data_IF_816247525626
#
_entry.id   IF_816247525626
#
_cell.length_a   1.000
_cell.length_b   1.000
_cell.length_c   1.000
_cell.angle_alpha   90.00
_cell.angle_beta   90.00
_cell.angle_gamma   90.00
#
_symmetry.space_group_name_H-M   'P 1'
#
loop_
_entity.id
_entity.type
_entity.pdbx_description
1 polymer ?
#
# COMPACT_ATOMS: atom_id res chain seq x y z
N UNK A 1 12.07 -8.14 -38.33
CA UNK A 1 11.59 -6.85 -37.40
C UNK A 1 11.08 -7.62 -36.02
N UNK A 2 12.38 -7.54 -34.74
CA UNK A 2 12.00 -7.42 -33.55
C UNK A 2 11.00 -6.85 -33.15
N UNK A 3 9.99 -7.57 -32.32
CA UNK A 3 9.06 -7.01 -31.36
C UNK A 3 9.70 -5.54 -30.91
N UNK A 4 8.91 -4.95 -30.90
CA UNK A 4 8.77 -3.63 -30.11
C UNK A 4 8.69 -3.83 -28.67
N UNK A 5 9.66 -4.02 -27.77
CA UNK A 5 9.46 -4.17 -26.50
C UNK A 5 8.42 -2.83 -25.96
N UNK A 6 7.26 -3.61 -24.83
CA UNK A 6 6.64 -3.08 -24.40
C UNK A 6 6.67 -1.84 -23.97
N UNK A 7 6.35 -0.61 -24.01
CA UNK A 7 6.75 0.66 -23.33
C UNK A 7 6.29 1.10 -22.26
N UNK A 8 7.04 0.98 -21.23
CA UNK A 8 7.00 0.87 -19.76
C UNK A 8 6.07 1.93 -19.32
N UNK A 9 6.23 3.22 -20.14
CA UNK A 9 5.56 4.02 -19.80
C UNK A 9 4.21 4.50 -20.24
N UNK A 10 4.22 3.92 -21.59
CA UNK A 10 2.35 3.52 -21.65
C UNK A 10 1.82 2.20 -20.99
N UNK A 11 2.52 1.47 -20.55
CA UNK A 11 2.20 0.39 -19.85
C UNK A 11 1.81 1.42 -18.08
N UNK A 12 2.40 2.28 -17.58
CA UNK A 12 1.99 2.53 -16.68
C UNK A 12 0.56 3.96 -16.59
N UNK A 13 0.77 4.56 -18.25
CA UNK A 13 -0.36 5.34 -18.09
C UNK A 13 -2.02 4.64 -18.55
N UNK A 14 -1.44 3.65 -18.92
CA UNK A 14 -2.82 2.89 -19.23
C UNK A 14 -3.31 2.20 -18.20
N UNK A 15 -2.40 1.86 -16.43
CA UNK A 15 -2.75 1.54 -15.28
C UNK A 15 -3.41 2.70 -14.62
N UNK A 16 -3.08 4.30 -14.42
CA UNK A 16 -3.72 5.13 -13.73
C UNK A 16 -4.83 5.68 -14.45
N UNK A 17 -5.01 5.85 -15.58
CA UNK A 17 -6.32 6.17 -16.42
C UNK A 17 -6.83 5.16 -16.53
N UNK A 18 -7.09 3.70 -16.26
CA UNK A 18 -8.15 2.67 -16.02
C UNK A 18 -8.30 2.66 -14.48
N UNK A 19 -7.52 3.04 -13.22
CA UNK A 19 -7.87 2.92 -12.05
C UNK A 19 -8.81 4.54 -11.55
N UNK A 20 -8.26 5.63 -13.19
CA UNK A 20 -9.18 6.73 -12.77
C UNK A 20 -10.67 6.58 -13.07
N UNK A 21 -10.89 5.94 -14.19
CA UNK A 21 -11.77 5.30 -14.82
C UNK A 21 -12.90 4.89 -13.52
N UNK A 22 -11.91 3.77 -13.37
CA UNK A 22 -13.00 3.14 -11.94
C UNK A 22 -13.33 3.77 -10.72
N UNK A 23 -12.14 4.34 -10.29
CA UNK A 23 -12.49 5.42 -9.07
C UNK A 23 -13.99 6.26 -9.40
N UNK A 24 -13.67 7.40 -10.65
CA UNK A 24 -14.32 8.19 -10.74
C UNK A 24 -15.82 7.82 -10.94
N UNK A 25 -15.77 6.87 -12.00
CA UNK A 25 -17.23 6.74 -13.08
C UNK A 25 -17.67 5.35 -13.06
N UNK A 26 -17.22 4.39 -11.97
CA UNK A 26 -17.28 2.70 -11.70
C UNK A 26 -16.50 1.87 -12.73
N UNK A 27 -16.69 0.95 -12.38
CA UNK A 27 -15.96 -0.19 -13.14
C UNK A 27 -16.68 -0.30 -14.42
N UNK A 28 -17.72 -0.39 -14.74
CA UNK A 28 -19.18 0.07 -15.38
C UNK A 28 -18.24 0.57 -17.27
N UNK A 29 -17.92 1.37 -16.56
CA UNK A 29 -17.45 2.51 -17.92
C UNK A 29 -15.97 2.77 -18.24
N UNK A 30 -14.93 1.14 -17.38
CA UNK A 30 -14.13 0.86 -18.11
C UNK A 30 -14.13 0.20 -19.13
N UNK A 31 -13.83 0.75 -20.55
CA UNK A 31 -13.63 -0.27 -21.76
C UNK A 31 -12.70 -0.15 -22.40
N UNK A 32 -11.66 -1.07 -23.25
CA UNK A 32 -10.90 -1.28 -23.70
C UNK A 32 -10.29 -0.15 -24.70
N UNK A 33 -11.43 -0.16 -25.40
CA UNK A 33 -12.03 1.54 -26.36
C UNK A 33 -11.40 2.63 -25.97
N UNK A 34 -12.24 2.66 -24.68
CA UNK A 34 -12.21 4.05 -23.95
C UNK A 34 -10.65 4.45 -23.49
N UNK A 35 -9.98 3.73 -22.77
CA UNK A 35 -9.06 3.13 -22.51
C UNK A 35 -8.14 3.91 -23.34
N UNK A 36 -8.00 3.41 -24.49
CA UNK A 36 -6.94 2.98 -26.19
C UNK A 36 -6.89 4.92 -26.03
N UNK A 37 -8.16 5.31 -26.11
CA UNK A 37 -8.22 6.83 -27.02
C UNK A 37 -7.87 7.51 -25.99
N UNK A 38 -8.41 7.69 -24.42
CA UNK A 38 -8.01 8.17 -23.09
C UNK A 38 -6.12 8.47 -22.93
N UNK A 39 -5.46 7.76 -23.17
CA UNK A 39 -4.35 7.31 -23.27
C UNK A 39 -3.08 7.53 -24.55
N UNK A 40 -4.03 7.48 -25.41
CA UNK A 40 -3.44 7.97 -26.85
C UNK A 40 -3.01 6.90 -27.64
N UNK A 41 -3.44 5.64 -27.36
CA UNK A 41 -2.51 4.54 -27.86
C UNK A 41 -4.04 3.40 -28.85
N UNK A 42 -3.56 2.34 -29.03
CA UNK A 42 -4.10 1.04 -29.53
C UNK A 42 -4.58 0.42 -28.52
N UNK A 43 -5.86 -0.43 -28.89
CA UNK A 43 -6.22 -1.17 -28.10
C UNK A 43 -5.87 -2.75 -28.11
N UNK A 44 -4.68 -2.80 -29.34
CA UNK A 44 -3.21 -3.83 -29.48
C UNK A 44 -2.95 -3.67 -28.67
N UNK A 45 -2.71 -2.16 -28.20
CA UNK A 45 -1.17 -2.03 -26.82
C UNK A 45 -1.49 -2.21 -25.61
N UNK A 46 -3.18 -2.41 -25.22
CA UNK A 46 -3.60 -3.07 -24.07
C UNK A 46 -3.35 -4.77 -23.92
N UNK A 47 -4.48 -5.25 -25.38
CA UNK A 47 -3.63 -6.65 -25.64
C UNK A 47 -1.76 -6.95 -25.11
N UNK A 48 -1.59 -6.10 -25.52
CA UNK A 48 0.35 -6.80 -25.74
C UNK A 48 0.77 -6.62 -24.77
N UNK A 49 0.11 -5.43 -23.33
CA UNK A 49 0.83 -5.00 -22.29
C UNK A 49 -0.42 -5.91 -21.08
N UNK A 50 -1.49 -6.67 -21.17
CA UNK A 50 -2.02 -6.81 -20.34
C UNK A 50 -2.85 -8.12 -20.83
N UNK A 51 -3.08 -8.54 -22.40
CA UNK A 51 -3.70 -9.66 -22.26
C UNK A 51 -4.94 -9.67 -22.89
N UNK A 52 -5.64 -8.38 -22.19
CA UNK A 52 -7.42 -8.17 -22.22
C UNK A 52 -7.54 -7.35 -20.64
N UNK A 53 -8.74 -7.31 -20.59
CA UNK A 53 -9.86 -6.56 -19.68
C UNK A 53 -9.12 -7.33 -18.28
N UNK A 54 -9.45 -8.66 -18.03
CA UNK A 54 -9.14 -9.24 -16.87
C UNK A 54 -7.97 -9.31 -16.37
N UNK A 55 -6.86 -8.74 -17.21
CA UNK A 55 -5.55 -9.01 -16.53
C UNK A 55 -5.45 -7.91 -15.99
N UNK A 56 -5.45 -6.58 -17.00
CA UNK A 56 -5.17 -5.11 -16.55
C UNK A 56 -6.14 -4.63 -15.76
N UNK A 57 -7.45 -5.28 -14.87
CA UNK A 57 -8.22 -5.16 -13.71
C UNK A 57 -6.92 -5.64 -12.40
N UNK A 58 -6.33 -6.99 -12.96
CA UNK A 58 -5.34 -7.41 -11.90
C UNK A 58 -4.28 -6.86 -11.64
N UNK A 59 -3.96 -6.13 -12.59
CA UNK A 59 -2.60 -5.44 -12.50
C UNK A 59 -3.03 -4.04 -11.49
N UNK A 60 -3.90 -3.49 -12.39
CA UNK A 60 -4.43 -2.11 -11.52
C UNK A 60 -4.16 -2.19 -9.72
N UNK A 61 -5.30 -4.09 -9.57
CA UNK A 61 -5.03 -4.25 -8.27
C UNK A 61 -3.13 -4.18 -7.59
N UNK A 62 -2.77 -5.22 -8.71
CA UNK A 62 -1.04 -5.44 -8.26
C UNK A 62 -0.26 -4.42 -8.00
N UNK A 63 -0.17 -3.12 -8.63
CA UNK A 63 0.22 -1.64 -8.74
C UNK A 63 -0.43 -1.11 -7.36
N UNK A 64 -1.58 -1.65 -6.85
CA UNK A 64 -2.13 -0.32 -5.93
C UNK A 64 -1.13 -1.05 -4.47
N UNK A 65 -1.00 -2.71 -4.45
CA UNK A 65 -0.66 -3.43 -3.67
C UNK A 65 0.72 -2.96 -3.66
N UNK A 66 1.41 -3.41 -4.75
CA UNK A 66 3.18 -3.05 -5.00
C UNK A 66 3.76 -1.61 -4.28
N UNK A 67 3.20 -0.82 -4.80
CA UNK A 67 3.10 0.86 -3.79
C UNK A 67 3.20 1.05 -2.30
N UNK A 68 1.76 0.66 -1.88
CA UNK A 68 1.39 0.35 -0.70
C UNK A 68 3.09 -0.35 -0.02
N UNK A 69 2.90 -1.92 -0.31
CA UNK A 69 3.94 -2.76 -0.05
C UNK A 69 5.50 -1.95 -0.05
N UNK A 70 5.54 -1.33 -1.43
CA UNK A 70 7.31 -0.74 -1.09
C UNK A 70 7.36 -0.02 -0.04
N UNK A 71 6.46 1.34 0.07
CA UNK A 71 6.19 2.55 0.99
C UNK A 71 6.20 1.77 2.96
N UNK A 72 5.38 0.56 2.94
CA UNK A 72 5.85 -0.10 4.42
C UNK A 72 6.95 -0.86 3.96
N UNK A 73 7.71 -1.37 3.01
CA UNK A 73 9.26 -1.74 3.11
C UNK A 73 9.74 -0.95 3.76
N UNK A 74 9.63 0.66 3.20
CA UNK A 74 11.09 1.75 3.76
C UNK A 74 10.51 1.97 5.06
N UNK A 75 9.92 1.01 6.19
CA UNK A 75 9.68 1.58 7.31
C UNK A 75 10.68 0.74 8.14
N UNK A 76 11.87 1.80 8.68
CA UNK A 76 12.60 1.09 9.64
C UNK A 76 12.14 0.28 10.91
N UNK A 77 12.55 -1.16 11.07
CA UNK A 77 12.17 -2.04 12.27
C UNK A 77 13.03 -1.72 13.54
N UNK A 78 12.13 -1.05 14.48
CA UNK A 78 13.27 -0.66 15.69
C UNK A 78 12.64 -1.39 17.12
N UNK A 79 13.27 -0.96 18.13
CA UNK A 79 13.16 -1.94 19.38
C UNK A 79 11.88 -1.49 19.68
N UNK A 80 10.90 -0.37 19.42
CA UNK A 80 9.50 -0.05 20.04
C UNK A 80 8.20 -0.36 18.83
N UNK A 81 7.69 -2.00 18.85
CA UNK A 81 7.07 -2.42 18.05
C UNK A 81 5.41 -1.19 17.89
N UNK A 82 5.12 -0.82 19.14
CA UNK A 82 4.19 0.37 19.12
C UNK A 82 4.69 1.73 18.08
N UNK A 83 5.46 2.25 18.14
CA UNK A 83 6.04 2.99 16.97
C UNK A 83 6.08 2.41 16.23
N UNK A 84 6.48 1.58 15.71
CA UNK A 84 6.48 0.92 14.11
C UNK A 84 5.02 0.76 13.84
N UNK A 85 3.74 0.43 14.64
CA UNK A 85 2.75 0.49 14.19
C UNK A 85 2.02 1.29 13.66
N UNK A 86 2.29 2.53 14.51
CA UNK A 86 1.92 4.26 14.01
C UNK A 86 2.92 4.65 12.47
N UNK A 87 4.09 3.97 12.78
CA UNK A 87 4.39 4.21 11.41
C UNK A 87 4.23 3.90 10.14
N UNK A 88 3.40 2.77 10.23
CA UNK A 88 2.85 1.56 9.32
C UNK A 88 1.72 2.09 8.52
N UNK A 89 0.95 2.49 10.05
CA UNK A 89 -0.76 3.03 9.73
C UNK A 89 -0.31 4.68 8.85
N UNK A 90 0.60 5.15 9.27
CA UNK A 90 0.66 6.39 8.74
C UNK A 90 1.44 6.29 6.88
N UNK A 91 2.45 5.20 6.89
CA UNK A 91 2.64 4.72 5.46
C UNK A 91 1.22 4.46 4.87
N UNK A 92 0.60 3.36 5.12
CA UNK A 92 -0.58 2.77 4.69
C UNK A 92 -1.56 4.36 4.10
N UNK A 93 -1.95 5.46 4.96
CA UNK A 93 -2.30 6.83 4.80
C UNK A 93 -2.05 7.76 3.91
N UNK A 94 -0.47 7.42 3.68
CA UNK A 94 -0.09 8.34 2.62
C UNK A 94 -0.49 7.89 1.47
N UNK A 95 0.07 6.40 1.43
CA UNK A 95 -0.06 5.71 -0.20
C UNK A 95 -1.71 5.86 -0.20
N UNK A 96 -2.47 5.71 0.28
CA UNK A 96 -4.17 6.10 -0.12
C UNK A 96 -4.06 7.53 -0.63
N UNK A 97 -3.84 8.68 0.27
CA UNK A 97 -4.08 10.00 -0.25
C UNK A 97 -3.16 10.46 -1.34
N UNK A 98 -1.72 9.80 -1.76
CA UNK A 98 -0.96 9.75 -2.91
C UNK A 98 -1.47 9.24 -4.38
N UNK A 99 -1.75 8.00 -3.53
CA UNK A 99 -2.45 7.19 -4.81
C UNK A 99 -4.24 7.02 -4.96
N UNK A 100 -5.43 7.77 -5.07
CA UNK A 100 -6.03 8.02 -4.34
C UNK A 100 -6.73 7.06 -5.59
N UNK A 101 -6.65 7.04 -6.84
CA UNK A 101 -7.49 6.15 -7.58
C UNK A 101 -7.19 4.44 -7.83
N UNK A 102 -5.87 4.72 -7.42
CA UNK A 102 -5.14 3.18 -7.52
C UNK A 102 -5.97 2.42 -5.69
N UNK A 103 -6.10 3.08 -4.79
CA UNK A 103 -6.47 2.80 -3.49
C UNK A 103 -8.22 2.13 -3.64
N UNK A 104 -8.69 3.52 -4.37
CA UNK A 104 -9.90 2.90 -4.50
C UNK A 104 -9.99 1.62 -5.72
N UNK A 105 -9.96 1.60 -6.59
CA UNK A 105 -9.82 0.75 -7.56
C UNK A 105 -9.06 -0.98 -6.96
N UNK A 106 -8.23 -1.10 -5.99
CA UNK A 106 -7.72 -2.31 -4.97
C UNK A 106 -8.89 -2.89 -4.58
N UNK A 107 -10.01 -1.72 -3.73
CA UNK A 107 -10.84 -2.70 -2.87
C UNK A 107 -12.50 -2.48 -3.84
N UNK A 108 -12.38 -1.77 -4.83
CA UNK A 108 -14.24 -1.66 -5.24
C UNK A 108 -14.18 -2.07 -6.50
N UNK A 109 -13.41 -3.09 -7.25
CA UNK A 109 -13.14 -4.05 -7.96
C UNK A 109 -13.96 -5.48 -7.75
N UNK A 110 -14.93 -5.59 -6.88
CA UNK A 110 -15.14 -6.69 -6.38
C UNK A 110 -14.44 -8.14 -5.86
N UNK A 111 -15.15 -8.89 -5.32
CA UNK A 111 -14.57 -10.17 -4.44
C UNK A 111 -13.45 -10.16 -5.23
N UNK A 112 -12.22 -10.29 -4.51
CA UNK A 112 -10.99 -11.01 -4.72
C UNK A 112 -10.89 -12.09 -4.78
N UNK A 113 -10.58 -12.86 -6.01
CA UNK A 113 -10.26 -14.09 -6.74
C UNK A 113 -9.50 -14.68 -5.66
N UNK A 114 -9.50 -16.31 -5.92
CA UNK A 114 -8.22 -16.99 -5.11
C UNK A 114 -7.31 -16.68 -5.86
N UNK A 115 -6.99 -16.72 -7.25
CA UNK A 115 -5.80 -16.42 -7.89
C UNK A 115 -5.11 -14.83 -7.14
N UNK A 116 -5.83 -13.78 -6.80
CA UNK A 116 -5.62 -12.61 -6.67
C UNK A 116 -5.45 -12.72 -4.68
N UNK A 117 -5.84 -13.64 -4.22
CA UNK A 117 -6.10 -13.26 -2.86
C UNK A 117 -4.43 -13.22 -2.24
N UNK A 118 -3.31 -13.85 -2.84
CA UNK A 118 -1.69 -13.26 -2.35
C UNK A 118 -1.55 -12.07 -2.41
N UNK A 119 -2.17 -11.42 -3.27
CA UNK A 119 -1.60 -9.99 -3.82
C UNK A 119 -1.55 -8.87 -2.59
N UNK A 120 -2.22 -8.97 -1.56
CA UNK A 120 -2.81 -7.92 -0.35
C UNK A 120 -2.02 -8.49 1.08
N UNK A 121 -1.93 -10.00 0.50
CA UNK A 121 -1.43 -10.65 1.99
C UNK A 121 -0.03 -10.11 2.66
N UNK A 122 1.47 -9.39 1.71
CA UNK A 122 2.06 -9.61 2.38
C UNK A 122 2.13 -8.56 2.91
N UNK A 123 1.50 -7.13 2.70
CA UNK A 123 1.29 -5.83 2.82
C UNK A 123 0.36 -5.70 4.58
N UNK A 124 -0.30 -6.95 4.56
CA UNK A 124 -1.01 -7.40 5.85
C UNK A 124 -0.38 -7.85 7.05
N UNK A 125 0.27 -9.15 6.50
CA UNK A 125 1.35 -9.98 6.95
C UNK A 125 2.60 -8.77 7.45
N UNK A 126 2.57 -7.86 7.40
CA UNK A 126 3.69 -6.97 7.96
C UNK A 126 3.21 -6.25 9.32
N UNK A 127 2.10 -5.74 8.80
CA UNK A 127 1.30 -5.64 10.06
C UNK A 127 1.03 -6.60 11.35
N UNK A 128 0.40 -8.06 10.58
CA UNK A 128 0.35 -8.41 11.78
C UNK A 128 1.65 -9.03 12.39
N UNK A 129 3.20 -9.53 11.79
CA UNK A 129 4.41 -9.27 12.31
C UNK A 129 4.31 -8.57 13.40
N UNK A 130 4.39 -7.47 13.47
CA UNK A 130 4.61 -6.08 14.26
C UNK A 130 3.50 -5.93 15.25
N UNK A 131 2.14 -6.35 14.92
CA UNK A 131 1.39 -6.44 16.05
C UNK A 131 2.20 -8.22 17.53
N UNK A 132 2.63 -9.20 16.40
CA UNK A 132 2.98 -9.95 17.02
C UNK A 132 4.32 -9.55 17.75
N UNK A 133 5.36 -8.63 17.20
CA UNK A 133 6.26 -8.52 18.18
C UNK A 133 6.06 -7.47 19.33
N UNK A 134 4.72 -6.93 19.19
CA UNK A 134 4.14 -6.31 20.41
C UNK A 134 3.99 -7.41 21.64
N UNK A 135 3.20 -7.92 21.13
CA UNK A 135 2.63 -9.51 22.06
C UNK A 135 3.82 -9.59 22.53
N UNK A 136 5.17 -10.37 21.98
CA UNK A 136 6.15 -10.68 22.57
C UNK A 136 6.90 -9.63 23.29
N UNK A 137 6.90 -8.39 22.95
CA UNK A 137 7.66 -7.37 24.12
C UNK A 137 7.01 -7.46 24.92
N UNK A 138 5.92 -8.08 25.48
CA UNK A 138 5.17 -7.39 26.45
C UNK A 138 4.12 -6.06 26.19
N UNK A 139 4.42 -5.49 25.39
CA UNK A 139 3.70 -4.21 25.39
C UNK A 139 1.97 -4.18 25.00
N UNK A 140 2.07 -5.61 24.32
CA UNK A 140 0.99 -5.96 24.19
C UNK A 140 0.25 -7.45 24.72
N UNK A 141 -0.83 -7.68 24.87
CA UNK A 141 -1.53 -8.72 25.84
C UNK A 141 -1.52 -9.72 24.84
N UNK A 142 -1.33 -11.26 25.34
CA UNK A 142 -1.56 -12.18 24.30
C UNK A 142 -3.06 -12.57 23.53
N UNK A 143 -3.15 -12.79 22.72
CA UNK A 143 -4.49 -12.16 21.74
C UNK A 143 -3.54 -12.78 20.46
N UNK A 144 -4.89 -13.42 19.99
CA UNK A 144 -5.16 -13.16 18.25
C UNK A 144 -4.30 -12.39 17.61
N UNK A 145 -2.90 -11.96 16.60
CA UNK A 145 -2.63 -11.20 16.21
C UNK A 145 -3.44 -10.95 15.09
N UNK A 146 -3.81 -11.85 14.26
CA UNK A 146 -4.81 -11.52 13.11
C UNK A 146 -5.08 -10.89 13.63
N UNK A 147 -6.39 -11.22 14.69
CA UNK A 147 -7.32 -10.16 14.72
C UNK A 147 -7.39 -8.87 15.27
N UNK A 148 -6.39 -9.01 16.41
CA UNK A 148 -5.98 -7.43 16.53
C UNK A 148 -5.40 -6.50 15.27
N UNK A 149 -4.70 -6.85 14.17
CA UNK A 149 -3.96 -6.35 13.15
C UNK A 149 -5.28 -5.90 12.23
N UNK A 150 -6.11 -7.33 12.16
CA UNK A 150 -7.52 -6.49 11.38
C UNK A 150 -8.42 -5.00 11.95
N UNK A 151 -8.36 -5.29 13.35
CA UNK A 151 -8.95 -3.92 13.82
C UNK A 151 -7.97 -2.71 13.97
N UNK A 152 -7.11 -2.71 13.90
CA UNK A 152 -5.90 -1.82 13.23
C UNK A 152 -5.82 -1.14 11.97
N UNK A 153 -6.42 -2.16 11.22
CA UNK A 153 -6.33 -2.00 9.86
C UNK A 153 -8.17 -1.29 9.50
N UNK A 154 -8.95 -2.05 9.97
CA UNK A 154 -10.23 -1.29 10.09
C UNK A 154 -10.29 -0.07 9.82
N UNK A 155 -9.58 0.49 11.28
CA UNK A 155 -9.78 1.77 11.63
C UNK A 155 -8.81 2.69 10.40
N UNK A 156 -7.70 2.34 10.52
CA UNK A 156 -7.28 3.29 9.22
C UNK A 156 -7.80 3.68 7.51
N UNK A 157 -8.37 2.04 7.06
CA UNK A 157 -9.20 1.84 6.20
C UNK A 157 -10.59 2.35 6.44
N UNK A 158 -11.04 2.85 7.44
CA UNK A 158 -12.48 3.47 7.19
C UNK A 158 -12.40 5.06 7.33
N UNK A 159 -11.31 5.35 7.85
CA UNK A 159 -10.79 6.83 7.99
C UNK A 159 -10.17 7.18 6.75
N UNK A 160 -9.72 6.48 6.19
CA UNK A 160 -9.50 7.07 4.87
C UNK A 160 -10.66 6.99 3.93
N UNK A 161 -11.43 5.79 3.60
CA UNK A 161 -12.50 5.80 2.73
C UNK A 161 -13.38 6.95 3.27
N UNK A 162 -13.58 7.51 4.57
CA UNK A 162 -14.02 8.97 4.44
C UNK A 162 -13.42 10.62 4.15
N UNK A 163 -12.36 10.24 4.32
CA UNK A 163 -11.46 11.33 3.66
C UNK A 163 -12.07 11.33 1.78
N UNK A 164 -11.26 10.55 1.61
CA UNK A 164 -11.34 10.02 -0.18
C UNK A 164 -13.15 10.47 -0.29
N UNK A 165 -13.80 10.05 0.67
CA UNK A 165 -15.32 10.15 -0.06
C UNK A 165 -15.82 12.29 0.49
N UNK A 166 -14.69 12.66 1.44
CA UNK A 166 -14.82 14.17 1.66
C UNK A 166 -16.12 14.31 2.68
N UNK A 167 -16.07 13.38 3.54
CA UNK A 167 -17.05 13.69 4.57
C UNK A 167 -16.07 13.84 5.71
N UNK A 168 -14.99 13.70 6.01
CA UNK A 168 -14.36 13.92 7.15
C UNK A 168 -12.70 15.06 6.45
N UNK A 169 -12.40 16.08 7.15
CA UNK A 169 -11.12 16.59 6.75
C UNK A 169 -9.74 15.82 7.11
N UNK A 170 -8.34 16.05 6.24
CA UNK A 170 -7.41 15.47 6.85
C UNK A 170 -7.24 15.47 8.01
N UNK A 171 -7.14 17.24 8.98
CA UNK A 171 -6.81 17.02 9.81
C UNK A 171 -8.24 16.74 11.28
N UNK A 172 -9.27 16.28 10.55
CA UNK A 172 -9.77 15.26 11.85
C UNK A 172 -9.57 13.70 11.15
N UNK A 173 -8.86 13.05 10.00
CA UNK A 173 -9.07 11.92 10.01
C UNK A 173 -7.22 12.14 10.94
N UNK A 174 -6.61 12.66 10.73
CA UNK A 174 -5.48 12.82 11.91
C UNK A 174 -5.53 12.15 13.07
N UNK A 175 -6.47 13.25 13.90
CA UNK A 175 -7.10 13.44 15.13
C UNK A 175 -7.95 12.05 15.39
N UNK A 176 -8.26 11.78 14.43
CA UNK A 176 -9.55 10.45 14.72
C UNK A 176 -8.18 9.11 14.49
N UNK A 177 -7.17 8.81 14.09
CA UNK A 177 -6.27 7.98 13.83
C UNK A 177 -4.88 8.01 14.93
N UNK A 178 -5.08 8.97 15.08
CA UNK A 178 -4.21 9.09 16.81
C UNK A 178 -5.01 8.41 17.83
N UNK A 179 -6.28 8.91 17.48
CA UNK A 179 -6.79 9.02 19.32
C UNK A 179 -7.18 7.29 19.18
N UNK A 180 -7.75 6.84 17.80
CA UNK A 180 -8.08 5.41 17.53
C UNK A 180 -7.16 4.83 17.87
N UNK A 181 -6.12 4.54 17.01
CA UNK A 181 -4.49 3.73 17.66
C UNK A 181 -4.60 3.76 19.17
N UNK A 182 -4.88 4.56 19.73
CA UNK A 182 -4.54 5.22 21.43
C UNK A 182 -5.66 4.11 21.72
N UNK A 183 -6.63 4.12 21.85
CA UNK A 183 -7.84 3.28 22.50
C UNK A 183 -7.63 1.93 22.01
N UNK A 184 -7.38 1.34 20.89
CA UNK A 184 -7.39 -0.23 20.33
C UNK A 184 -5.85 -0.83 20.99
N UNK A 185 -4.88 0.13 21.07
CA UNK A 185 -3.40 -0.23 21.58
C UNK A 185 -3.47 -0.51 23.04
N UNK A 186 -4.63 0.51 23.66
CA UNK A 186 -4.31 0.26 25.36
C UNK A 186 -5.05 -0.73 25.71
N UNK A 187 -6.39 -0.89 24.76
CA UNK A 187 -7.24 -1.91 25.22
C UNK A 187 -6.68 -2.94 24.71
N UNK A 188 -5.85 -3.66 23.97
CA UNK A 188 -4.97 -4.48 23.58
C UNK A 188 -3.61 -4.61 25.09
N UNK A 189 -3.75 -3.90 25.83
CA UNK A 189 -3.06 -4.18 27.10
C UNK A 189 -1.96 -2.93 27.01
N UNK A 190 -1.60 -1.74 26.50
CA UNK A 190 -0.40 -1.21 26.42
C UNK A 190 -0.58 -0.03 27.62
N UNK A 191 0.48 0.28 27.91
CA UNK A 191 -0.10 1.46 29.03
C UNK A 191 -0.18 2.90 28.23
N UNK A 192 -1.38 3.66 28.72
CA UNK A 192 -1.46 5.04 27.52
C UNK A 192 -0.13 6.13 27.80
N UNK A 193 0.65 5.77 28.86
CA UNK A 193 1.73 6.99 28.92
C UNK A 193 3.00 6.30 27.56
N UNK A 194 3.30 4.83 28.24
CA UNK A 194 3.76 4.23 26.85
C UNK A 194 3.22 4.32 25.43
N UNK A 195 2.41 4.69 25.09
CA UNK A 195 2.24 4.53 23.52
C UNK A 195 2.30 6.11 23.26
N UNK A 196 1.76 6.80 24.20
CA UNK A 196 2.24 8.32 24.06
C UNK A 196 3.97 9.04 23.75
N UNK A 197 4.58 8.28 24.58
CA UNK A 197 5.79 8.24 23.98
C UNK A 197 6.24 7.50 22.27
N UNK A 198 5.65 6.37 22.24
CA UNK A 198 5.57 5.54 21.02
C UNK A 198 5.38 6.37 20.28
N UNK A 199 4.12 7.04 20.14
CA UNK A 199 3.78 8.32 19.13
C UNK A 199 4.59 9.06 18.76
N UNK A 200 4.76 9.77 20.34
CA UNK A 200 6.37 10.99 19.81
C UNK A 200 6.91 10.15 18.63
N UNK A 201 7.62 9.34 19.43
CA UNK A 201 8.79 8.91 18.42
C UNK A 201 8.55 8.24 16.92
N UNK A 202 7.04 7.91 16.83
CA UNK A 202 6.66 7.66 15.24
C UNK A 202 6.28 9.27 14.72
N UNK A 203 6.10 10.00 15.29
CA UNK A 203 5.98 11.55 14.51
C UNK A 203 7.53 11.85 14.41
N UNK A 204 8.49 11.77 15.14
CA UNK A 204 9.34 12.15 14.71
C UNK A 204 10.19 11.63 13.24
N UNK A 205 9.69 10.78 13.37
CA UNK A 205 10.28 10.14 12.57
C UNK A 205 9.67 10.32 10.77
N UNK A 206 8.34 9.67 11.15
CA UNK A 206 7.99 10.08 10.15
C UNK A 206 7.92 12.01 9.47
N UNK A 207 8.27 12.51 10.05
CA UNK A 207 8.58 14.19 9.86
C UNK A 207 10.13 14.38 9.19
N UNK A 208 11.12 13.44 9.37
CA UNK A 208 12.40 13.25 8.52
C UNK A 208 12.07 12.78 7.22
N UNK A 209 12.71 13.84 6.25
CA UNK A 209 12.89 13.25 5.08
C UNK A 209 13.28 11.96 4.38
N UNK A 210 12.38 11.45 3.65
CA UNK A 210 12.92 9.97 3.77
C UNK A 210 14.51 10.70 3.03
N UNK A 211 15.45 9.49 3.87
CA UNK A 211 17.18 9.60 2.93
C UNK A 211 16.83 9.00 1.47
N UNK A 212 17.33 9.68 0.32
CA UNK A 212 17.27 9.22 -0.38
C UNK A 212 17.92 7.89 -1.16
N UNK A 213 17.31 6.84 -1.37
CA UNK A 213 17.88 5.09 -1.26
C UNK A 213 18.99 5.70 -2.68
N UNK A 214 20.13 5.87 -1.97
CA UNK A 214 21.25 5.76 -2.95
C UNK A 214 20.97 5.16 -4.27
N UNK A 215 20.85 5.51 -5.89
CA UNK A 215 20.05 4.61 -6.73
C UNK A 215 21.58 3.52 -7.23
N UNK A 216 21.36 2.31 -6.76
CA UNK A 216 21.61 1.49 -7.36
C UNK A 216 22.44 1.10 -8.61
N UNK A 217 23.88 1.53 -8.57
CA UNK A 217 24.73 1.86 -9.82
C UNK A 217 24.59 1.03 -10.83
N UNK A 218 24.46 0.81 -11.69
CA UNK A 218 24.48 -0.49 -12.78
C UNK A 218 25.63 -1.50 -12.83
N UNK A 219 26.95 -0.66 -12.23
CA UNK A 219 28.16 -1.63 -12.21
C UNK A 219 28.54 -2.42 -11.82
N UNK A 220 27.87 -3.16 -10.47
CA UNK A 220 28.22 -4.21 -9.68
C UNK A 220 27.41 -5.00 -10.26
N UNK A 221 27.08 -5.05 -11.17
CA UNK A 221 26.74 -6.57 -12.29
C UNK A 221 27.48 -7.56 -13.11
N UNK A 222 28.55 -6.79 -13.21
CA UNK A 222 29.86 -7.27 -14.21
C UNK A 222 30.84 -7.47 -13.98
N UNK A 223 30.74 -8.39 -12.61
CA UNK A 223 32.14 -8.72 -11.66
C UNK A 223 31.93 -10.22 -10.98
N UNK A 224 31.59 -11.26 -11.67
CA UNK A 224 31.44 -12.54 -11.18
C UNK A 224 31.65 -13.50 -12.46
N UNK A 225 32.08 -13.69 -13.82
CA UNK A 225 32.56 -14.61 -14.89
C UNK A 225 33.92 -14.85 -14.93
N UNK A 226 34.82 -15.64 -14.25
CA UNK A 226 35.90 -16.22 -13.96
C UNK A 226 36.23 -17.52 -13.35
N UNK A 227 35.92 -18.73 -13.61
CA UNK A 227 36.19 -19.39 -13.28
C UNK A 227 36.83 -20.73 -14.33
N UNK A 228 38.03 -21.09 -14.56
CA UNK A 228 38.17 -21.76 -15.77
C UNK A 228 38.80 -23.16 -15.03
N UNK A 229 38.79 -24.53 -15.64
CA UNK A 229 38.74 -25.85 -15.29
C UNK A 229 38.23 -26.84 -16.00
#
# INVERSE_FOLDING_TARGET
>A
MSPRSADPGVRMALLETAARIIATEGLGKLTLRRLAHEVGTSTMAIYTHFGGMTELRREIRREGFARLGARQAAVDTTGDPIADLCVLGWAYYRNAIENPNLYQAMFMDGPIDEADAGVGLDTFGQLVTTVQRGIGSGRLDPADPVGLATQLWALIHGLVTLELARLLSPDQVRACLDDGARNLITAFGDDPRAFGRSLTRATDRSSRPAIRAKPVSAVDIAGSSSYRG
#
